data_IF_236357511581
#
_entry.id   IF_236357511581
#
_cell.length_a   1.000
_cell.length_b   1.000
_cell.length_c   1.000
_cell.angle_alpha   90.00
_cell.angle_beta   90.00
_cell.angle_gamma   90.00
#
_symmetry.space_group_name_H-M   'P 1'
#
loop_
_entity.id
_entity.type
_entity.pdbx_description
1 polymer ?
#
# COMPACT_ATOMS: atom_id res chain seq x y z
N UNK A 1 37.24 2.58 -19.79
CA UNK A 1 36.64 2.65 -18.78
C UNK A 1 35.92 1.66 -18.54
N UNK A 2 35.69 0.81 -17.54
CA UNK A 2 35.04 -0.26 -17.49
C UNK A 2 33.84 0.22 -17.12
N UNK A 3 32.56 -0.34 -17.27
CA UNK A 3 31.50 0.01 -16.40
C UNK A 3 31.37 -0.65 -15.63
N UNK A 4 31.14 -0.14 -14.64
CA UNK A 4 30.73 -0.78 -12.61
C UNK A 4 29.67 -1.62 -12.79
N UNK A 5 29.81 -2.92 -12.95
CA UNK A 5 28.70 -3.94 -12.86
C UNK A 5 28.11 -3.62 -11.76
N UNK A 6 26.96 -3.67 -12.22
CA UNK A 6 25.45 -2.87 -10.99
C UNK A 6 26.27 -4.07 -9.85
N UNK A 7 25.66 -3.47 -9.19
CA UNK A 7 25.41 -4.47 -7.62
C UNK A 7 24.18 -5.63 -8.05
N UNK A 8 22.95 -5.44 -8.92
CA UNK A 8 22.70 -7.31 -9.18
C UNK A 8 23.59 -8.26 -10.24
N UNK A 9 24.55 -7.49 -10.70
CA UNK A 9 25.28 -8.26 -11.58
C UNK A 9 26.27 -9.03 -10.44
N UNK A 10 27.01 -8.46 -9.77
CA UNK A 10 28.14 -9.01 -8.81
C UNK A 10 26.92 -9.93 -7.47
N UNK A 11 25.79 -9.67 -7.18
CA UNK A 11 24.63 -10.44 -6.59
C UNK A 11 24.51 -11.57 -7.53
N UNK A 12 23.89 -11.65 -8.58
CA UNK A 12 23.69 -12.86 -9.59
C UNK A 12 24.34 -13.88 -9.52
N UNK A 13 26.05 -13.55 -9.39
CA UNK A 13 27.14 -14.39 -9.18
C UNK A 13 28.02 -14.90 -7.75
N UNK A 14 27.21 -14.74 -6.76
CA UNK A 14 27.12 -15.00 -5.46
C UNK A 14 26.46 -13.89 -4.60
N UNK A 15 25.60 -14.85 -3.72
CA UNK A 15 24.93 -14.11 -2.55
C UNK A 15 26.59 -13.44 -1.67
N UNK A 16 26.58 -11.85 -1.93
CA UNK A 16 27.69 -11.50 -1.56
C UNK A 16 26.97 -9.97 -0.71
N UNK A 17 27.16 -9.95 0.94
CA UNK A 17 26.70 -9.03 1.82
C UNK A 17 27.46 -7.62 1.02
N UNK A 18 26.93 -6.64 0.07
CA UNK A 18 27.81 -5.53 -0.43
C UNK A 18 26.75 -4.08 -0.09
N UNK A 19 25.88 -4.43 1.30
CA UNK A 19 25.34 -3.26 1.79
C UNK A 19 25.98 -3.06 2.88
N UNK A 20 26.00 -1.45 3.62
CA UNK A 20 26.16 -1.23 4.79
C UNK A 20 25.26 -1.95 5.69
N UNK A 21 24.22 -1.98 5.79
CA UNK A 21 23.20 -3.01 6.60
C UNK A 21 22.47 -4.12 5.96
N UNK A 22 21.18 -4.81 6.85
CA UNK A 22 20.38 -5.50 6.02
C UNK A 22 19.51 -4.61 5.27
N UNK A 23 18.71 -4.93 3.95
CA UNK A 23 17.67 -4.64 3.33
C UNK A 23 16.33 -5.35 3.20
N UNK A 24 15.24 -4.94 3.32
CA UNK A 24 14.21 -6.03 3.02
C UNK A 24 12.93 -5.55 2.08
N UNK A 25 12.69 -6.34 1.15
CA UNK A 25 11.28 -6.31 0.58
C UNK A 25 10.27 -6.83 0.97
N UNK A 26 9.10 -6.09 0.90
CA UNK A 26 7.94 -6.59 1.16
C UNK A 26 6.63 -6.27 -0.05
N UNK A 27 5.73 -6.38 -0.13
CA UNK A 27 4.73 -6.22 -1.48
C UNK A 27 3.51 -6.75 -1.11
N UNK A 28 2.64 -5.86 -0.73
CA UNK A 28 1.17 -5.77 -0.39
C UNK A 28 0.01 -5.70 -1.54
N UNK A 29 -0.89 -6.31 -1.98
CA UNK A 29 -1.55 -6.14 -3.08
C UNK A 29 -2.72 -4.76 -3.04
N UNK A 30 -2.74 -4.54 -1.95
CA UNK A 30 -3.74 -3.20 -1.23
C UNK A 30 -3.68 -2.62 0.30
N UNK A 31 -4.10 -1.33 0.27
CA UNK A 31 -3.35 -0.90 1.58
C UNK A 31 -4.11 -1.56 2.47
N UNK A 32 -4.47 -2.73 3.05
CA UNK A 32 -4.72 -3.34 4.04
C UNK A 32 -3.64 -4.05 4.85
N UNK A 33 -2.64 -4.11 3.45
CA UNK A 33 -1.25 -4.56 3.98
C UNK A 33 -1.17 -5.45 4.52
N UNK A 34 -2.02 -6.86 4.35
CA UNK A 34 -1.90 -8.20 5.01
C UNK A 34 -0.55 -8.36 5.13
N UNK A 35 1.10 -8.21 5.11
CA UNK A 35 2.00 -8.52 4.87
C UNK A 35 2.82 -7.88 5.49
N UNK A 36 2.28 -6.70 6.58
CA UNK A 36 2.79 -5.55 7.16
C UNK A 36 4.13 -4.98 6.40
N UNK A 37 3.76 -4.64 4.70
CA UNK A 37 5.06 -3.97 4.39
C UNK A 37 5.32 -2.71 5.35
N UNK A 38 4.63 -2.35 5.27
CA UNK A 38 4.71 -0.57 5.64
C UNK A 38 6.04 -0.59 6.98
N UNK A 39 5.83 -1.65 7.64
CA UNK A 39 6.20 -1.80 8.87
C UNK A 39 7.32 -2.67 8.95
N UNK A 40 7.56 -3.60 8.18
CA UNK A 40 8.59 -4.42 8.35
C UNK A 40 9.01 -4.67 7.09
N UNK A 41 9.70 -4.15 5.85
CA UNK A 41 10.72 -4.00 5.00
C UNK A 41 11.01 -2.40 4.95
N UNK A 42 12.28 -2.03 4.54
CA UNK A 42 13.05 -0.90 4.00
C UNK A 42 12.43 -0.45 2.86
N UNK A 43 12.15 -1.38 2.20
CA UNK A 43 11.09 -1.22 0.59
C UNK A 43 9.76 -1.70 0.75
N UNK A 44 8.62 -0.71 0.77
CA UNK A 44 7.55 -1.09 0.84
C UNK A 44 6.41 -1.03 -0.20
N UNK A 45 6.55 -2.04 -1.04
CA UNK A 45 5.08 -1.58 -2.60
C UNK A 45 3.79 -1.85 -1.99
N UNK A 46 3.15 -0.63 -1.75
CA UNK A 46 1.54 -1.51 -1.59
C UNK A 46 1.01 -1.45 -2.63
N UNK A 47 -0.15 -1.72 -3.58
CA UNK A 47 -1.08 -1.84 -4.62
C UNK A 47 -1.96 -0.27 -4.32
N UNK A 48 -2.58 0.24 -5.36
CA UNK A 48 -3.55 1.24 -5.10
C UNK A 48 -4.20 1.31 -6.39
N UNK A 49 -4.73 2.09 -6.72
CA UNK A 49 -5.19 2.38 -8.11
C UNK A 49 -5.54 3.85 -7.94
N UNK A 50 -5.91 4.89 -9.20
CA UNK A 50 -5.96 6.10 -9.79
C UNK A 50 -7.01 6.69 -10.12
N UNK A 51 -8.13 5.70 -10.66
CA UNK A 51 -8.88 5.80 -11.09
C UNK A 51 -10.46 5.72 -10.25
N UNK A 52 -11.73 5.76 -10.86
CA UNK A 52 -12.62 5.89 -9.88
C UNK A 52 -12.88 4.44 -9.19
N UNK A 53 -13.60 4.10 -7.98
CA UNK A 53 -14.38 2.79 -7.55
C UNK A 53 -15.50 2.45 -8.10
N UNK A 54 -15.11 1.25 -8.26
CA UNK A 54 -16.45 1.01 -9.33
C UNK A 54 -17.84 -0.20 -8.12
N UNK A 55 -18.66 0.72 -8.90
CA UNK A 55 -20.01 0.68 -7.65
C UNK A 55 -20.92 0.23 -8.61
N UNK A 56 -21.50 -0.92 -7.85
CA UNK A 56 -22.52 -2.38 -8.24
C UNK A 56 -23.72 -1.35 -6.94
N UNK A 57 -24.70 -0.65 -7.90
CA UNK A 57 -26.10 -0.56 -7.02
C UNK A 57 -26.95 -1.17 -6.53
N UNK A 58 -26.73 -2.08 -7.30
CA UNK A 58 -27.71 -3.49 -7.26
C UNK A 58 -27.57 -4.17 -6.13
N UNK A 59 -26.15 -4.44 -5.79
CA UNK A 59 -25.44 -5.09 -4.59
C UNK A 59 -25.95 -4.04 -3.68
N UNK A 60 -25.46 -2.71 -3.58
CA UNK A 60 -25.35 -1.68 -2.54
C UNK A 60 -26.98 -1.74 -1.83
N UNK A 61 -28.03 -1.57 -2.70
CA UNK A 61 -29.31 -2.07 -2.14
C UNK A 61 -29.70 -3.33 -1.88
N UNK A 62 -28.84 -4.64 -1.76
CA UNK A 62 -28.72 -5.66 -1.01
C UNK A 62 -28.25 -5.61 0.23
N UNK A 63 -26.99 -5.32 0.80
CA UNK A 63 -26.49 -4.81 1.84
C UNK A 63 -27.69 -3.75 2.56
N UNK A 64 -28.32 -2.89 1.95
CA UNK A 64 -28.81 -1.91 2.76
C UNK A 64 -30.68 -2.72 3.46
N UNK A 65 -31.08 -3.99 2.26
CA UNK A 65 -32.49 -4.73 2.26
C UNK A 65 -31.68 -5.20 3.63
N UNK A 66 -30.52 -5.86 3.47
CA UNK A 66 -29.60 -7.01 5.01
C UNK A 66 -29.66 -8.44 3.93
N UNK A 67 -29.64 -8.61 2.80
CA UNK A 67 -29.14 -9.82 2.05
C UNK A 67 -28.03 -10.21 2.40
N UNK A 68 -27.17 -9.25 1.85
CA UNK A 68 -25.69 -9.71 1.89
C UNK A 68 -25.35 -9.74 3.50
N UNK A 69 -24.30 -9.95 4.09
CA UNK A 69 -23.54 -9.83 5.41
C UNK A 69 -22.38 -8.65 5.07
N UNK A 70 -22.31 -8.02 6.28
CA UNK A 70 -21.36 -6.53 5.99
C UNK A 70 -19.97 -7.44 6.21
N UNK A 71 -18.97 -6.22 5.76
CA UNK A 71 -17.57 -7.36 5.75
C UNK A 71 -17.25 -8.79 5.43
N UNK A 72 -17.82 -8.93 4.83
CA UNK A 72 -17.73 -10.69 4.40
C UNK A 72 -18.18 -11.51 5.56
N UNK A 73 -18.85 -10.80 7.08
CA UNK A 73 -19.85 -11.71 8.14
C UNK A 73 -18.61 -11.72 8.99
N UNK A 74 -17.60 -11.14 9.05
CA UNK A 74 -16.65 -11.11 9.75
C UNK A 74 -16.77 -10.95 10.94
N UNK A 75 -18.70 -10.13 11.74
CA UNK A 75 -19.04 -10.06 12.61
C UNK A 75 -20.04 -10.47 13.02
N UNK A 76 -20.56 -11.83 12.40
CA UNK A 76 -21.24 -12.74 12.85
C UNK A 76 -21.28 -13.59 14.30
N UNK A 77 -20.28 -13.17 14.63
CA UNK A 77 -19.91 -13.68 16.15
C UNK A 77 -21.22 -12.85 16.90
N UNK A 78 -21.25 -11.87 16.68
CA UNK A 78 -22.12 -11.00 17.55
C UNK A 78 -23.12 -10.01 17.26
N UNK A 79 -24.17 -10.00 17.99
CA UNK A 79 -25.36 -9.16 17.71
C UNK A 79 -25.15 -7.95 17.69
N UNK A 80 -24.89 -6.65 16.50
CA UNK A 80 -24.68 -5.41 16.33
C UNK A 80 -26.06 -4.89 15.69
N UNK A 81 -27.26 -5.57 15.37
CA UNK A 81 -28.19 -4.96 14.93
C UNK A 81 -28.25 -5.30 13.33
N UNK A 82 -29.19 -4.59 12.82
CA UNK A 82 -29.13 -4.53 11.54
C UNK A 82 -27.86 -3.38 10.78
N UNK A 83 -27.71 -4.44 9.67
CA UNK A 83 -26.77 -3.05 8.65
C UNK A 83 -27.12 -1.60 8.27
N UNK A 84 -26.15 -0.59 8.84
CA UNK A 84 -26.69 0.73 8.50
C UNK A 84 -25.59 1.15 7.91
N UNK A 85 -25.99 1.57 6.60
CA UNK A 85 -24.85 2.47 5.77
C UNK A 85 -24.50 3.39 5.92
N UNK A 86 -25.37 4.45 6.69
CA UNK A 86 -24.71 5.65 7.28
C UNK A 86 -23.80 5.58 8.45
N UNK A 87 -24.07 5.00 9.03
CA UNK A 87 -23.46 4.42 10.39
C UNK A 87 -22.06 4.01 10.67
N UNK A 88 -22.05 2.69 9.14
CA UNK A 88 -20.98 1.63 9.13
C UNK A 88 -19.94 2.18 8.05
N UNK A 89 -20.54 2.73 7.25
CA UNK A 89 -19.73 3.35 6.35
C UNK A 89 -19.46 4.98 5.53
N UNK A 90 -20.41 5.36 5.95
CA UNK A 90 -20.41 7.17 4.92
C UNK A 90 -19.66 7.73 6.46
N UNK A 91 -20.40 7.61 7.98
CA UNK A 91 -20.12 8.82 8.67
C UNK A 91 -18.41 7.68 9.27
N UNK A 92 -18.14 6.79 8.76
CA UNK A 92 -16.27 6.66 9.40
C UNK A 92 -15.31 6.26 7.81
N UNK A 93 -15.76 6.92 6.67
CA UNK A 93 -15.27 7.75 5.73
C UNK A 93 -14.50 8.45 6.60
N UNK A 94 -12.73 8.54 6.17
CA UNK A 94 -11.95 9.58 6.29
C UNK A 94 -11.89 11.03 6.07
N UNK A 95 -12.65 10.94 5.21
CA UNK A 95 -12.60 11.98 3.86
C UNK A 95 -13.55 12.40 3.85
N UNK A 96 -14.86 11.73 4.84
CA UNK A 96 -16.39 12.10 4.44
C UNK A 96 -16.74 12.52 2.75
N UNK A 97 -15.68 12.01 1.62
CA UNK A 97 -16.35 12.10 -0.11
C UNK A 97 -17.51 10.84 -0.03
N UNK A 98 -18.51 10.24 0.71
CA UNK A 98 -19.49 9.68 0.30
C UNK A 98 -20.21 10.07 0.75
N UNK A 99 -21.84 10.04 -0.14
CA UNK A 99 -22.91 10.07 0.54
C UNK A 99 -24.17 9.14 0.04
N UNK A 100 -25.25 9.31 0.41
CA UNK A 100 -26.59 8.43 -0.34
C UNK A 100 -27.13 9.85 -1.15
N UNK A 101 -27.74 9.31 -2.25
CA UNK A 101 -28.46 10.48 -2.99
C UNK A 101 -29.47 9.56 -3.74
N UNK A 102 -30.88 9.97 -3.15
CA UNK A 102 -32.35 8.88 -3.84
C UNK A 102 -32.23 7.34 -4.13
N UNK A 103 -31.50 7.16 -2.63
CA UNK A 103 -30.94 5.99 -2.66
C UNK A 103 -29.73 5.41 -3.48
N UNK A 104 -29.25 6.34 -3.88
CA UNK A 104 -27.93 5.86 -4.71
C UNK A 104 -26.72 6.10 -3.96
N UNK A 105 -25.84 5.02 -3.96
CA UNK A 105 -24.77 5.31 -3.51
C UNK A 105 -23.77 6.44 -4.34
N UNK A 106 -23.32 7.62 -3.95
CA UNK A 106 -22.77 8.47 -4.26
C UNK A 106 -20.79 8.46 -3.75
N UNK A 107 -19.75 8.93 -4.78
CA UNK A 107 -18.28 8.65 -3.67
C UNK A 107 -17.61 9.99 -4.51
N UNK A 108 -17.31 10.87 -4.22
CA UNK A 108 -16.32 11.70 -4.58
C UNK A 108 -14.71 11.13 -4.51
N UNK A 109 -13.99 10.74 -5.82
CA UNK A 109 -13.27 9.65 -5.75
C UNK A 109 -11.98 10.74 -5.92
N UNK A 110 -12.08 12.40 -6.55
CA UNK A 110 -11.37 12.94 -5.83
C UNK A 110 -10.34 13.20 -4.26
N UNK A 111 -11.64 13.42 -3.59
CA UNK A 111 -11.30 13.04 -2.14
C UNK A 111 -11.17 11.92 -1.54
N UNK A 112 -10.80 10.56 -2.24
CA UNK A 112 -11.00 9.33 -1.76
C UNK A 112 -9.76 9.15 -1.61
N UNK A 113 -8.95 9.26 -0.52
CA UNK A 113 -7.18 8.27 -0.11
C UNK A 113 -7.40 7.10 0.03
N UNK A 114 -8.42 6.61 -0.43
CA UNK A 114 -8.12 4.92 -0.80
C UNK A 114 -7.83 3.74 0.41
N UNK A 115 -8.63 4.40 1.71
CA UNK A 115 -8.49 3.66 2.59
C UNK A 115 -8.68 2.25 2.92
N UNK A 116 -9.95 1.87 1.97
CA UNK A 116 -10.25 0.32 1.49
C UNK A 116 -11.71 0.47 2.51
N UNK A 117 -11.91 1.10 3.60
CA UNK A 117 -13.18 0.66 4.66
C UNK A 117 -14.04 0.32 3.60
N UNK A 118 -14.48 1.30 2.98
CA UNK A 118 -15.99 1.13 2.50
C UNK A 118 -15.83 -0.47 1.43
N UNK A 119 -14.76 -0.40 1.04
CA UNK A 119 -14.57 -1.98 -0.18
C UNK A 119 -14.75 -3.14 0.65
N UNK A 120 -14.10 -3.00 1.77
CA UNK A 120 -14.26 -4.28 3.21
C UNK A 120 -15.35 -4.46 3.79
N UNK A 121 -16.28 -2.95 3.67
CA UNK A 121 -17.51 -3.16 4.53
C UNK A 121 -18.40 -4.11 3.56
N UNK A 122 -18.18 -3.14 2.03
CA UNK A 122 -19.41 -3.94 0.93
C UNK A 122 -18.63 -4.33 -0.23
N UNK A 123 -17.12 -5.97 0.27
CA UNK A 123 -16.56 -6.46 -0.69
C UNK A 123 -17.37 -6.91 -2.39
N UNK A 124 -19.08 -7.01 -2.43
CA UNK A 124 -19.28 -7.17 -3.65
C UNK A 124 -19.89 -6.15 -4.32
N UNK A 125 -20.16 -5.16 -3.83
CA UNK A 125 -20.81 -4.09 -4.39
C UNK A 125 -19.84 -3.17 -4.60
N UNK A 126 -18.78 -2.45 -3.72
CA UNK A 126 -17.64 -1.58 -3.84
C UNK A 126 -16.49 -2.77 -4.59
N UNK A 127 -15.67 -2.07 -5.79
CA UNK A 127 -14.38 -2.86 -5.62
C UNK A 127 -13.37 -1.80 -6.41
N UNK A 128 -12.14 -1.90 -6.12
CA UNK A 128 -11.11 -0.84 -6.82
C UNK A 128 -11.28 -0.47 -8.19
N UNK A 129 -10.43 0.42 -8.97
CA UNK A 129 -10.81 1.03 -10.08
C UNK A 129 -9.66 -0.21 -10.73
N UNK A 130 -9.75 0.10 -11.57
CA UNK A 130 -9.06 -0.77 -12.75
C UNK A 130 -7.37 -0.46 -13.75
N UNK A 131 -7.30 0.89 -13.03
CA UNK A 131 -5.89 1.77 -13.43
C UNK A 131 -5.08 1.71 -12.18
N UNK A 132 -4.66 0.41 -11.99
CA UNK A 132 -3.79 -0.09 -10.84
C UNK A 132 -2.22 0.07 -10.96
N UNK A 133 -2.12 -0.05 -9.63
CA UNK A 133 -0.31 0.39 -9.53
C UNK A 133 0.11 0.38 -8.31
N UNK A 134 1.00 0.90 -7.67
CA UNK A 134 1.38 0.87 -6.49
C UNK A 134 2.17 2.08 -5.90
N UNK A 135 1.89 2.40 -4.39
CA UNK A 135 2.74 3.30 -4.02
C UNK A 135 3.79 2.75 -3.31
N UNK A 136 5.01 3.52 -3.82
CA UNK A 136 6.27 2.63 -2.68
C UNK A 136 7.06 3.70 -1.60
N UNK A 137 7.13 3.05 -0.37
CA UNK A 137 7.52 3.85 0.97
C UNK A 137 8.85 3.15 0.51
N UNK A 138 9.04 3.83 1.70
CA UNK A 138 10.81 3.31 2.19
C UNK A 138 11.54 3.40 3.52
N UNK A 139 11.87 3.34 4.70
CA UNK A 139 13.11 3.34 5.63
C UNK A 139 12.31 2.75 6.61
N UNK A 140 11.15 1.98 6.77
CA UNK A 140 10.89 0.75 7.93
C UNK A 140 11.86 -0.14 8.62
N UNK A 141 11.88 0.15 10.31
CA UNK A 141 12.65 -0.73 10.86
C UNK A 141 12.25 -0.51 12.57
N UNK A 142 12.59 -1.46 13.14
CA UNK A 142 12.38 -2.01 14.66
C UNK A 142 13.26 -0.80 14.96
N UNK A 143 13.25 -0.85 16.32
CA UNK A 143 13.39 0.45 17.19
C UNK A 143 15.56 0.82 17.22
N UNK A 144 16.13 -0.18 17.22
CA UNK A 144 17.89 0.15 17.10
C UNK A 144 18.14 0.40 15.73
N UNK A 145 19.38 1.38 15.31
CA UNK A 145 19.55 2.16 17.30
C UNK A 145 18.14 3.62 16.78
N UNK A 146 18.21 4.58 16.21
CA UNK A 146 17.35 5.69 16.27
C UNK A 146 15.83 5.55 16.16
N UNK A 147 15.43 4.36 16.86
CA UNK A 147 14.16 4.60 17.23
C UNK A 147 13.34 3.39 16.04
N UNK A 148 12.08 3.07 16.45
CA UNK A 148 11.07 2.65 15.35
C UNK A 148 10.81 3.14 14.53
N UNK A 149 10.52 2.88 12.87
CA UNK A 149 10.09 3.91 11.76
C UNK A 149 9.37 2.57 11.06
N UNK A 150 7.53 3.66 10.56
CA UNK A 150 7.03 2.95 9.09
C UNK A 150 7.59 3.73 7.96
N UNK A 151 7.52 2.79 7.40
CA UNK A 151 8.17 3.49 5.98
C UNK A 151 7.65 4.79 5.83
N UNK A 152 8.29 5.92 5.31
CA UNK A 152 7.57 7.00 4.26
C UNK A 152 7.26 7.12 3.19
N UNK A 153 6.21 7.49 2.64
CA UNK A 153 5.75 7.40 1.30
C UNK A 153 6.91 8.25 0.46
N UNK A 154 7.07 7.80 -0.08
CA UNK A 154 8.30 8.52 -1.27
C UNK A 154 7.73 8.26 -2.62
N UNK A 155 6.91 7.42 -3.49
CA UNK A 155 6.39 7.38 -4.63
C UNK A 155 5.04 7.22 -4.44
N UNK A 156 3.87 7.89 -4.87
CA UNK A 156 2.58 8.15 -4.28
C UNK A 156 1.99 6.97 -5.69
N UNK A 157 2.53 7.08 -6.44
CA UNK A 157 1.81 5.81 -7.87
C UNK A 157 3.14 5.53 -8.52
N UNK A 158 3.15 4.40 -8.80
CA UNK A 158 3.98 3.82 -9.86
C UNK A 158 3.40 2.30 -10.57
N UNK A 159 3.15 2.69 -11.94
CA UNK A 159 2.78 1.48 -12.83
C UNK A 159 3.46 0.36 -12.44
N UNK A 160 2.99 -0.96 -12.07
CA UNK A 160 3.34 -2.12 -12.28
C UNK A 160 3.29 -2.59 -13.13
N UNK A 161 4.25 -3.17 -14.33
CA UNK A 161 4.00 -4.45 -15.37
C UNK A 161 4.68 -5.46 -15.14
N UNK A 162 4.35 -6.51 -14.88
CA UNK A 162 5.21 -7.67 -15.25
C UNK A 162 5.78 -7.87 -16.85
N UNK A 163 4.88 -6.73 -18.11
CA UNK A 163 5.95 -7.25 -19.74
C UNK A 163 6.96 -6.33 -19.57
N UNK A 164 7.12 -5.63 -18.36
CA UNK A 164 8.51 -4.52 -18.85
C UNK A 164 9.65 -5.19 -17.48
N UNK A 165 8.90 -6.36 -16.61
CA UNK A 165 9.91 -7.08 -15.46
C UNK A 165 9.97 -6.25 -14.18
N UNK A 166 8.83 -5.39 -14.08
CA UNK A 166 9.14 -4.16 -12.91
C UNK A 166 10.22 -3.21 -13.60
N UNK A 167 10.20 -3.03 -14.76
CA UNK A 167 11.65 -1.87 -14.97
C UNK A 167 11.94 -0.70 -14.44
N UNK A 168 10.30 -0.27 -13.70
CA UNK A 168 10.39 1.11 -13.21
C UNK A 168 10.66 0.79 -11.52
N UNK A 169 10.28 -0.09 -10.78
CA UNK A 169 10.44 -0.22 -10.00
C UNK A 169 11.83 -0.99 -9.94
N UNK A 170 12.46 -1.90 -10.22
CA UNK A 170 13.73 -1.99 -10.21
C UNK A 170 15.29 -1.18 -10.69
N UNK A 171 15.04 -0.18 -11.36
CA UNK A 171 15.43 1.20 -10.92
C UNK A 171 15.35 2.11 -10.05
N UNK A 172 14.01 2.13 -9.52
CA UNK A 172 13.91 3.07 -8.43
C UNK A 172 14.59 2.31 -7.06
N UNK A 173 14.74 0.94 -6.76
CA UNK A 173 15.39 0.42 -5.75
C UNK A 173 16.95 0.37 -6.29
N UNK A 174 17.64 0.50 -7.55
CA UNK A 174 19.15 -0.15 -7.87
C UNK A 174 19.28 1.61 -6.87
N UNK A 175 18.84 2.86 -7.42
CA UNK A 175 18.70 4.26 -7.05
C UNK A 175 19.14 4.20 -5.76
N UNK A 176 17.92 3.91 -4.73
CA UNK A 176 18.47 3.92 -3.45
C UNK A 176 19.43 3.23 -3.09
N UNK A 177 19.79 1.98 -3.96
CA UNK A 177 20.85 1.13 -3.47
C UNK A 177 22.25 2.01 -3.32
N UNK A 178 22.58 2.60 -4.43
CA UNK A 178 23.62 3.07 -4.84
C UNK A 178 23.80 4.55 -4.12
N UNK A 179 23.01 4.78 -4.05
CA UNK A 179 22.88 6.44 -2.75
C UNK A 179 22.98 5.41 -1.66
N UNK A 180 22.51 4.68 -0.91
CA UNK A 180 22.68 4.38 0.43
C UNK A 180 23.66 3.41 0.34
N UNK A 181 24.62 2.77 -0.33
CA UNK A 181 25.89 2.12 -0.63
C UNK A 181 27.04 3.27 -0.42
N UNK A 182 26.86 4.34 -0.97
CA UNK A 182 27.93 5.69 -1.05
C UNK A 182 27.83 6.46 0.34
N UNK A 183 26.62 7.00 0.75
CA UNK A 183 26.12 7.65 1.96
C UNK A 183 26.30 6.90 3.03
N UNK A 184 25.24 5.83 3.26
CA UNK A 184 25.05 4.74 4.64
C UNK A 184 26.33 4.67 5.51
N UNK A 185 26.37 4.89 6.73
CA UNK A 185 27.10 4.28 7.59
C UNK A 185 27.45 3.03 8.01
N UNK A 186 28.54 2.61 8.42
CA UNK A 186 28.45 1.24 8.85
C UNK A 186 27.03 0.54 10.21
N UNK A 187 26.56 -0.51 9.50
CA UNK A 187 25.19 -0.81 10.29
C UNK A 187 24.31 -0.13 10.12
N UNK A 188 24.03 0.99 9.43
CA UNK A 188 23.35 1.99 9.36
C UNK A 188 21.96 1.58 8.76
N UNK A 189 20.58 1.50 8.75
CA UNK A 189 19.50 1.50 7.54
C UNK A 189 19.29 2.15 6.78
N UNK A 190 18.56 1.95 5.67
CA UNK A 190 18.07 3.25 5.20
C UNK A 190 17.86 4.20 5.75
N UNK A 191 16.41 3.68 6.39
CA UNK A 191 15.69 4.69 6.96
C UNK A 191 16.01 5.82 8.17
N UNK A 192 17.26 5.24 8.89
CA UNK A 192 18.48 5.71 9.69
C UNK A 192 19.21 7.02 8.34
N UNK A 193 19.49 6.66 7.76
CA UNK A 193 20.54 7.35 6.56
C UNK A 193 19.15 8.42 6.47
N UNK A 194 18.52 7.87 5.81
CA UNK A 194 17.08 8.96 5.31
C UNK A 194 16.70 10.56 6.16
N UNK A 195 16.23 9.86 7.81
CA UNK A 195 16.40 10.73 9.10
C UNK A 195 17.66 11.61 8.85
N UNK A 196 18.96 10.67 9.03
CA UNK A 196 20.19 11.69 8.79
C UNK A 196 20.82 12.80 7.74
N UNK A 197 20.29 12.25 6.60
CA UNK A 197 20.79 13.18 5.07
C UNK A 197 19.87 13.92 4.94
N UNK A 198 18.31 13.45 5.33
CA UNK A 198 17.08 14.57 4.70
C UNK A 198 16.80 13.72 2.92
#
# INVERSE_FOLDING_TARGET
ARAAASVMDICRIRPCPAFPYKFKFKFSGCPNDCVAAIARSDIAVIGTWRDNIRIDQAAVKEYIAGNYPSNGGAHSGRDWGKFDIQKEVIDLCPTQCMWMEGGVLKIDDKECTRCMHCINVMPRALRPGVDTGATVCVGAKAPILDGAQFATLIVPFMKLSADDEFAELTEFIEKIWDWWMEVGKNRERVGETMQRVG
#
